data_IF_660367572745
#
_entry.id   IF_660367572745
#
_cell.length_a   1.000
_cell.length_b   1.000
_cell.length_c   1.000
_cell.angle_alpha   90.00
_cell.angle_beta   90.00
_cell.angle_gamma   90.00
#
_symmetry.space_group_name_H-M   'P 1'
#
loop_
_entity.id
_entity.type
_entity.pdbx_description
1 polymer ?
#
# COMPACT_ATOMS: atom_id res chain seq x y z
N UNK A 1 18.83 -21.34 -8.26
CA UNK A 1 19.11 -20.25 -8.20
C UNK A 1 18.99 -19.78 -6.99
N UNK A 2 20.02 -18.61 -6.45
CA UNK A 2 20.17 -18.43 -5.35
C UNK A 2 18.88 -17.59 -4.67
N UNK A 3 18.20 -17.88 -3.74
CA UNK A 3 17.07 -16.96 -3.44
C UNK A 3 17.41 -15.65 -2.76
N UNK A 4 18.46 -15.52 -2.17
CA UNK A 4 18.74 -13.92 -1.37
C UNK A 4 19.52 -13.45 -2.34
N UNK A 5 19.88 -13.59 -3.36
CA UNK A 5 20.65 -12.59 -3.78
C UNK A 5 19.19 -12.62 -5.59
N UNK A 6 18.31 -13.02 -5.62
CA UNK A 6 16.98 -12.65 -6.03
C UNK A 6 16.22 -11.79 -5.27
N UNK A 7 16.22 -11.25 -3.65
CA UNK A 7 15.72 -10.86 -3.21
C UNK A 7 16.08 -9.74 -3.47
N UNK A 8 17.73 -9.60 -2.95
CA UNK A 8 18.76 -8.29 -3.01
C UNK A 8 18.55 -7.76 -4.36
N UNK A 9 17.89 -8.30 -5.63
CA UNK A 9 17.96 -7.74 -6.58
C UNK A 9 16.55 -6.70 -6.66
N UNK A 10 15.69 -7.72 -6.36
CA UNK A 10 14.39 -6.71 -5.82
C UNK A 10 14.39 -6.06 -5.23
N UNK A 11 15.17 -5.47 -4.02
CA UNK A 11 15.34 -4.66 -3.24
C UNK A 11 15.80 -3.15 -3.92
N UNK A 12 16.13 -3.49 -4.81
CA UNK A 12 16.99 -2.49 -5.42
C UNK A 12 15.99 -2.03 -6.57
N UNK A 13 14.99 -2.78 -7.16
CA UNK A 13 14.05 -2.18 -8.23
C UNK A 13 12.56 -2.10 -7.80
N UNK A 14 12.37 -2.14 -6.61
CA UNK A 14 11.13 -2.51 -5.85
C UNK A 14 10.92 -2.43 -4.53
N UNK A 15 10.38 -1.45 -3.78
CA UNK A 15 10.38 -1.74 -2.30
C UNK A 15 8.86 -0.90 -1.93
N UNK A 16 8.59 -1.85 -0.42
CA UNK A 16 7.38 -1.84 0.02
C UNK A 16 8.00 -1.18 1.80
N UNK A 17 7.69 0.34 2.11
CA UNK A 17 7.74 0.87 3.19
C UNK A 17 6.76 1.10 3.54
N UNK A 18 6.87 1.46 4.89
CA UNK A 18 5.60 1.30 6.00
C UNK A 18 6.14 2.59 7.38
N UNK A 19 4.58 3.47 7.56
CA UNK A 19 4.95 3.99 8.81
C UNK A 19 4.84 3.27 9.97
N UNK A 20 4.92 3.31 11.35
CA UNK A 20 4.57 2.39 12.31
C UNK A 20 3.20 2.65 12.51
N UNK A 21 2.25 3.42 12.13
CA UNK A 21 0.68 3.69 11.80
C UNK A 21 0.33 2.57 10.71
N UNK A 22 0.65 2.42 9.83
CA UNK A 22 0.21 1.80 8.48
C UNK A 22 0.76 0.18 8.95
N UNK A 23 1.82 0.01 9.30
CA UNK A 23 1.72 -0.90 10.15
C UNK A 23 1.44 -1.72 11.07
N UNK A 24 1.07 -1.25 12.20
CA UNK A 24 -0.08 -1.61 12.88
C UNK A 24 -1.41 -1.68 12.40
N UNK A 25 -1.75 -1.18 11.72
CA UNK A 25 -2.87 -1.20 10.66
C UNK A 25 -2.98 -2.67 9.83
N UNK A 26 -2.31 -2.99 9.30
CA UNK A 26 -2.15 -4.41 8.53
C UNK A 26 -2.07 -5.36 9.80
N UNK A 27 -0.81 -4.88 10.62
CA UNK A 27 -1.45 -6.26 11.61
C UNK A 27 -2.57 -5.86 12.37
N UNK A 28 -3.50 -5.18 12.42
CA UNK A 28 -4.88 -5.32 12.58
C UNK A 28 -5.67 -6.49 11.96
N UNK A 29 -5.47 -6.23 10.60
CA UNK A 29 -6.14 -6.64 9.71
C UNK A 29 -5.60 -8.30 9.49
N UNK A 30 -4.82 -8.46 9.64
CA UNK A 30 -4.18 -9.42 9.88
C UNK A 30 -4.51 -10.76 10.72
N UNK A 31 -5.00 -9.80 11.71
CA UNK A 31 -5.31 -10.66 13.39
C UNK A 31 -6.84 -10.53 13.27
N UNK A 32 -7.62 -9.63 12.83
CA UNK A 32 -9.30 -9.40 12.93
C UNK A 32 -9.83 -9.71 11.77
N UNK A 33 -9.61 -9.10 10.50
CA UNK A 33 -10.51 -9.61 9.19
C UNK A 33 -9.42 -9.97 8.09
N UNK A 34 -9.36 -11.18 7.87
CA UNK A 34 -8.72 -12.13 7.17
C UNK A 34 -9.02 -11.40 5.47
N UNK A 35 -10.55 -11.36 5.48
CA UNK A 35 -10.75 -10.51 4.04
C UNK A 35 -10.36 -9.21 3.33
N UNK A 36 -10.26 -8.64 4.52
CA UNK A 36 -10.09 -7.15 4.17
C UNK A 36 -7.88 -6.90 4.39
N UNK A 37 -7.57 -7.87 4.87
CA UNK A 37 -6.05 -8.43 5.06
C UNK A 37 -5.78 -8.73 3.29
N UNK A 38 -6.33 -9.93 2.73
CA UNK A 38 -6.17 -10.02 1.61
C UNK A 38 -6.83 -9.07 0.42
N UNK A 39 -7.53 -7.86 0.62
CA UNK A 39 -7.43 -6.93 0.07
C UNK A 39 -6.40 -6.32 -0.07
N UNK A 40 -6.16 -5.78 1.29
CA UNK A 40 -4.88 -4.61 1.18
C UNK A 40 -3.60 -5.75 0.71
N UNK A 41 -3.39 -6.62 0.50
CA UNK A 41 -2.40 -7.68 -0.21
C UNK A 41 -2.34 -6.99 -1.55
N UNK A 42 -3.77 -7.48 -2.10
CA UNK A 42 -3.94 -7.48 -3.66
C UNK A 42 -3.55 -5.99 -3.94
N UNK A 43 -4.69 -5.14 -3.22
CA UNK A 43 -3.48 -3.73 -3.68
C UNK A 43 -2.35 -2.97 -3.17
N UNK A 44 -1.66 -3.67 -2.44
CA UNK A 44 -0.16 -3.48 -2.62
C UNK A 44 0.72 -4.01 -3.75
N UNK A 45 -0.26 -5.09 -3.99
CA UNK A 45 0.69 -5.67 -5.40
C UNK A 45 0.52 -5.20 -6.59
N UNK A 46 -0.91 -4.65 -6.77
CA UNK A 46 -0.85 -4.01 -8.35
C UNK A 46 -0.29 -2.39 -7.78
N UNK A 47 -0.19 -1.95 -7.15
CA UNK A 47 0.20 -0.46 -6.39
C UNK A 47 1.98 -0.52 -6.91
N UNK A 48 2.42 -1.40 -6.66
CA UNK A 48 3.80 -1.63 -7.04
C UNK A 48 4.03 -1.62 -8.49
N UNK A 49 2.97 -2.50 -8.68
CA UNK A 49 3.02 -2.58 -10.36
C UNK A 49 2.91 -0.99 -11.59
N UNK A 50 1.94 -0.34 -10.42
CA UNK A 50 0.97 0.78 -11.38
C UNK A 50 0.56 1.64 -10.04
N UNK A 51 1.03 2.39 -9.51
CA UNK A 51 0.79 3.45 -8.34
C UNK A 51 -0.42 4.23 -8.82
N UNK A 52 -0.82 4.09 -9.94
CA UNK A 52 -1.77 5.19 -10.53
C UNK A 52 -3.17 5.00 -10.65
N UNK A 53 -2.97 3.51 -11.40
CA UNK A 53 -4.17 2.93 -11.87
C UNK A 53 -4.87 1.59 -11.57
N UNK A 54 -5.48 1.22 -11.34
CA UNK A 54 -6.28 0.02 -10.80
C UNK A 54 -7.28 -0.10 -9.98
N UNK A 55 -7.71 -1.29 -9.38
CA UNK A 55 -8.44 -1.43 -8.35
C UNK A 55 -8.52 -0.73 -7.01
N UNK A 56 -9.58 -0.30 -7.24
CA UNK A 56 -9.88 0.67 -5.90
C UNK A 56 -9.89 1.96 -6.15
N UNK A 57 -10.10 2.13 -7.35
CA UNK A 57 -10.38 3.63 -7.42
C UNK A 57 -9.34 4.86 -7.16
N UNK A 58 -8.19 4.59 -8.02
CA UNK A 58 -7.47 5.16 -7.47
C UNK A 58 -7.08 6.63 -7.52
N UNK A 59 -6.71 7.60 -6.91
CA UNK A 59 -6.92 8.87 -6.84
C UNK A 59 -6.25 9.60 -6.01
N UNK A 60 -5.44 10.88 -6.66
CA UNK A 60 -4.54 11.71 -6.16
C UNK A 60 -5.05 12.40 -4.48
N UNK A 61 -4.59 12.43 -3.77
CA UNK A 61 -5.02 13.33 -2.29
C UNK A 61 -4.27 14.78 -2.66
N UNK A 62 -5.12 15.73 -1.81
CA UNK A 62 -5.18 17.35 -1.97
C UNK A 62 -4.91 18.04 -0.57
N UNK A 63 -4.23 18.67 -0.54
CA UNK A 63 -3.64 19.37 0.85
C UNK A 63 -2.80 18.88 1.44
N UNK A 64 -2.27 18.82 2.48
CA UNK A 64 -1.67 18.59 3.50
C UNK A 64 -1.39 16.88 3.02
N UNK A 65 -1.59 15.96 2.28
CA UNK A 65 -1.09 15.05 1.70
C UNK A 65 -1.56 15.04 0.14
N UNK A 66 -0.46 15.85 -0.56
CA UNK A 66 -1.03 16.71 -1.98
C UNK A 66 0.86 15.61 -2.03
N UNK A 67 0.37 15.29 -3.58
CA UNK A 67 1.74 13.71 -3.87
C UNK A 67 1.15 12.54 -3.60
N UNK A 68 0.40 12.15 -2.31
CA UNK A 68 0.23 10.86 -1.90
C UNK A 68 -1.50 10.26 -2.68
N UNK A 69 -1.76 9.05 -2.41
CA UNK A 69 -2.80 8.55 -3.36
C UNK A 69 -3.50 7.84 -2.52
N UNK A 70 -4.61 7.41 -3.17
CA UNK A 70 -5.44 6.16 -1.97
C UNK A 70 -6.24 5.43 -2.62
N UNK A 71 -6.48 4.03 -2.47
CA UNK A 71 -7.27 3.15 -3.20
C UNK A 71 -8.19 2.54 -2.18
N UNK A 72 -9.51 2.12 -2.28
CA UNK A 72 -10.58 1.66 -1.87
C UNK A 72 -10.35 0.66 -0.87
N UNK A 73 -10.18 0.59 -0.21
CA UNK A 73 -10.52 -1.30 0.41
C UNK A 73 -11.46 -1.97 0.62
N UNK A 74 -12.11 -1.19 1.19
CA UNK A 74 -13.98 -1.14 1.06
C UNK A 74 -14.57 -0.10 0.80
N UNK A 75 -15.37 0.16 1.68
CA UNK A 75 -16.58 1.32 1.88
C UNK A 75 -15.92 2.21 2.64
N UNK A 76 -15.38 1.72 3.71
CA UNK A 76 -14.95 2.64 4.63
C UNK A 76 -13.70 2.84 5.22
N UNK A 77 -12.78 2.12 4.45
CA UNK A 77 -11.30 1.54 4.30
C UNK A 77 -10.71 1.67 3.57
N UNK A 78 -9.65 2.89 3.27
CA UNK A 78 -8.52 3.34 2.26
C UNK A 78 -6.92 2.48 2.74
N UNK A 79 -6.36 2.36 1.14
CA UNK A 79 -4.75 2.61 1.56
C UNK A 79 -4.45 3.77 1.00
N UNK A 80 -3.71 4.52 1.81
CA UNK A 80 -3.13 5.78 1.79
C UNK A 80 -1.38 5.28 1.42
N UNK A 81 -0.88 6.07 -0.07
CA UNK A 81 0.32 5.57 -0.06
C UNK A 81 1.19 7.09 -1.03
N UNK A 82 2.28 6.99 -0.72
CA UNK A 82 3.32 7.79 -1.86
C UNK A 82 4.16 7.05 -2.46
N UNK A 83 3.80 6.90 -3.96
CA UNK A 83 4.34 6.54 -4.87
C UNK A 83 5.92 7.49 -4.85
N UNK A 84 6.90 6.39 -4.91
CA UNK A 84 8.32 7.09 -5.18
C UNK A 84 8.76 6.18 -6.27
N UNK A 85 9.66 6.44 -6.77
CA UNK A 85 10.87 5.84 -7.93
C UNK A 85 11.13 4.12 -7.39
N UNK A 86 11.35 3.64 -6.37
CA UNK A 86 11.59 2.15 -6.20
C UNK A 86 10.82 1.74 -5.50
N UNK A 87 9.22 2.28 -5.43
CA UNK A 87 8.58 1.69 -4.95
C UNK A 87 7.56 2.43 -3.72
N UNK A 88 6.93 1.89 -3.21
CA UNK A 88 5.65 2.31 -2.14
C UNK A 88 5.95 2.78 -0.86
N UNK A 89 5.74 4.10 -0.12
CA UNK A 89 5.55 4.02 1.15
C UNK A 89 4.05 4.08 1.71
N UNK A 90 3.49 3.13 2.32
CA UNK A 90 1.93 3.34 2.37
C UNK A 90 2.11 3.87 4.22
N UNK A 91 1.52 5.10 4.36
CA UNK A 91 1.02 5.25 5.64
C UNK A 91 -0.14 5.09 6.22
N UNK A 92 -0.68 4.90 5.90
CA UNK A 92 -2.40 4.20 6.50
C UNK A 92 -3.32 2.81 5.55
N UNK A 93 -3.55 1.98 6.31
CA UNK A 93 -4.72 0.82 5.55
C UNK A 93 -5.89 0.75 6.30
N UNK A 94 -6.27 2.04 6.87
CA UNK A 94 -7.79 1.69 7.98
C UNK A 94 -7.49 3.00 7.96
N UNK A 95 -9.43 3.16 7.85
CA UNK A 95 -10.35 4.42 8.05
C UNK A 95 -10.17 5.10 6.60
N UNK A 96 -10.88 6.04 6.68
CA UNK A 96 -11.60 6.96 5.26
C UNK A 96 -10.43 8.11 5.73
N UNK A 97 -9.75 8.45 4.81
CA UNK A 97 -8.96 9.73 4.70
C UNK A 97 -9.84 10.89 4.00
N UNK A 98 -10.38 12.47 4.24
CA UNK A 98 -11.30 13.06 3.76
C UNK A 98 -10.32 14.20 3.61
#
# INVERSE_FOLDING_TARGET
MNHKAQNKKQAKSSALAWTKNAWEDYLHWHKNDTKIFEEVNSLLDECLRNPFDGTGKPEPLKGNLSGYWSRRITKEHRLVYLPEDNGIYVIACRYHYS
#
